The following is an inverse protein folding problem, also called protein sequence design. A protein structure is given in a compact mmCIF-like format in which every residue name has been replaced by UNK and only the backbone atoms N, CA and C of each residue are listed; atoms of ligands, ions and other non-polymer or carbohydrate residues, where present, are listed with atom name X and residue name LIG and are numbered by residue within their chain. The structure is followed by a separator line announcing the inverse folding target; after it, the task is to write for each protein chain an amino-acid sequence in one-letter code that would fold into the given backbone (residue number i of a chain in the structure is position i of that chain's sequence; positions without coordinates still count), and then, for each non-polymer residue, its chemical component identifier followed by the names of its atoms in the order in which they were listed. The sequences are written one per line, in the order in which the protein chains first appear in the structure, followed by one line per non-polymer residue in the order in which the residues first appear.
data_IF_654865857882
#
_entry.id   IF_654865857882
#
_cell.length_a   1.000
_cell.length_b   1.000
_cell.length_c   1.000
_cell.angle_alpha   90.00
_cell.angle_beta   90.00
_cell.angle_gamma   90.00
#
_symmetry.space_group_name_H-M   'P 1'
#
loop_
_entity.id
_entity.type
_entity.pdbx_description
1 polymer ?
#
# COMPACT_ATOMS: atom_id res chain seq x y z
N UNK A 1 14.25 24.18 11.54
CA UNK A 1 14.19 23.94 10.26
C UNK A 1 13.27 24.12 9.00
N UNK A 2 14.33 24.75 8.06
CA UNK A 2 13.54 25.33 7.07
C UNK A 2 12.53 24.14 6.79
N UNK A 3 11.31 24.50 5.73
CA UNK A 3 10.16 23.65 6.07
C UNK A 3 10.56 22.71 4.71
N UNK A 4 11.52 22.81 3.57
CA UNK A 4 11.43 21.52 2.53
C UNK A 4 12.76 20.58 3.30
N UNK A 5 13.67 20.81 4.36
CA UNK A 5 14.50 20.42 4.86
C UNK A 5 13.08 19.52 6.07
N UNK A 6 12.93 20.00 6.54
CA UNK A 6 11.70 18.84 7.28
C UNK A 6 10.70 17.90 6.76
N UNK A 7 10.69 18.69 5.55
CA UNK A 7 9.61 17.51 4.92
C UNK A 7 10.96 16.40 4.13
N UNK A 8 11.97 16.57 3.85
CA UNK A 8 13.41 15.99 3.77
C UNK A 8 13.41 14.93 4.88
N UNK A 9 13.24 15.14 6.14
CA UNK A 9 13.84 14.09 7.11
C UNK A 9 12.61 13.50 7.72
N UNK A 10 11.54 14.33 7.14
CA UNK A 10 10.19 13.69 8.35
C UNK A 10 9.21 12.61 6.82
N UNK A 11 9.65 13.11 5.72
CA UNK A 11 8.58 12.80 4.79
C UNK A 11 6.83 13.19 5.29
N UNK A 12 7.26 14.13 6.06
CA UNK A 12 5.95 14.80 5.83
C UNK A 12 5.78 16.49 6.38
N UNK A 13 4.38 17.21 6.07
CA UNK A 13 4.66 18.40 6.71
C UNK A 13 4.95 18.59 8.11
N UNK A 14 5.19 19.67 8.89
CA UNK A 14 5.55 19.92 10.19
C UNK A 14 3.67 19.85 10.96
N UNK A 15 2.77 20.34 10.11
CA UNK A 15 1.62 20.23 10.45
C UNK A 15 1.44 18.74 10.89
N UNK A 16 1.16 18.14 10.15
CA UNK A 16 1.09 16.64 9.74
C UNK A 16 1.74 15.91 10.97
N UNK A 17 3.14 16.14 11.03
CA UNK A 17 4.20 15.85 12.44
C UNK A 17 3.05 16.54 13.80
N UNK A 18 3.15 17.63 13.71
CA UNK A 18 2.62 17.92 14.81
C UNK A 18 1.22 17.24 15.38
N UNK A 19 0.29 17.04 14.36
CA UNK A 19 -0.95 16.35 14.60
C UNK A 19 -0.94 15.06 15.25
N UNK A 20 0.17 14.10 14.43
CA UNK A 20 0.85 13.06 14.40
C UNK A 20 1.37 12.84 15.87
N UNK A 21 1.93 13.09 16.75
CA UNK A 21 2.53 13.14 17.76
C UNK A 21 1.63 13.71 18.94
N UNK A 22 0.68 15.11 18.81
CA UNK A 22 -0.42 15.00 19.30
C UNK A 22 -1.23 13.76 19.20
N UNK A 23 -1.54 12.93 18.55
CA UNK A 23 -2.45 11.69 17.92
C UNK A 23 -1.80 10.36 19.35
N UNK A 24 -0.40 10.65 19.03
CA UNK A 24 0.12 9.46 20.43
C UNK A 24 0.89 9.77 21.25
N UNK A 25 0.28 11.00 21.74
CA UNK A 25 0.55 11.64 23.49
C UNK A 25 0.37 10.39 24.17
N UNK A 26 -0.88 9.43 24.04
CA UNK A 26 -1.16 8.61 25.00
C UNK A 26 -0.09 7.61 25.10
N UNK A 27 0.15 6.87 23.94
CA UNK A 27 0.98 5.73 23.81
C UNK A 27 2.46 6.10 24.27
N UNK A 28 2.99 7.66 23.61
CA UNK A 28 4.24 7.84 23.87
C UNK A 28 5.08 8.27 24.42
N UNK A 29 4.01 8.99 26.18
CA UNK A 29 4.40 9.68 26.78
C UNK A 29 5.01 8.69 27.69
N UNK A 30 6.14 8.96 28.40
CA UNK A 30 6.81 7.98 29.09
C UNK A 30 7.31 8.75 30.87
N UNK A 31 6.99 8.05 31.65
CA UNK A 31 6.44 8.52 33.16
C UNK A 31 8.52 9.17 33.29
N UNK A 32 8.26 10.31 33.98
CA UNK A 32 10.59 10.57 34.51
C UNK A 32 10.94 10.14 35.61
N UNK A 33 10.03 8.86 36.21
CA UNK A 33 10.26 8.51 37.15
C UNK A 33 11.60 7.46 37.55
N UNK A 34 12.15 7.53 36.51
CA UNK A 34 13.61 6.66 36.20
C UNK A 34 14.87 7.43 35.79
N UNK A 35 15.81 7.55 36.32
CA UNK A 35 17.04 8.28 36.40
C UNK A 35 17.44 8.78 34.69
N UNK A 36 17.07 9.71 34.41
CA UNK A 36 17.35 9.99 32.81
C UNK A 36 16.42 11.10 32.21
N UNK A 37 16.49 12.04 31.88
CA UNK A 37 15.23 12.62 31.08
C UNK A 37 15.03 12.05 29.70
N UNK A 38 13.56 11.34 29.48
CA UNK A 38 12.96 10.44 28.46
C UNK A 38 12.84 11.36 27.43
N UNK A 39 12.56 10.74 26.08
CA UNK A 39 12.81 11.51 25.06
C UNK A 39 11.51 12.08 25.06
N UNK A 40 11.05 13.24 24.44
CA UNK A 40 9.80 13.68 24.50
C UNK A 40 9.41 12.74 23.14
N UNK A 41 7.51 12.91 22.91
CA UNK A 41 6.85 12.63 21.89
C UNK A 41 7.25 12.76 20.86
N UNK A 42 7.20 14.26 20.26
CA UNK A 42 8.11 14.49 19.15
C UNK A 42 8.99 13.82 18.62
N UNK A 43 10.08 13.88 19.86
CA UNK A 43 11.53 13.13 19.48
C UNK A 43 11.50 11.67 19.38
N UNK A 44 10.61 11.02 19.69
CA UNK A 44 10.22 9.39 19.73
C UNK A 44 9.68 9.67 17.94
N UNK A 45 8.78 10.56 17.56
CA UNK A 45 7.67 10.40 16.22
C UNK A 45 9.01 10.49 15.59
N UNK A 46 9.81 11.56 15.65
CA UNK A 46 11.17 12.46 14.82
C UNK A 46 11.96 11.42 14.55
N UNK A 47 12.02 10.22 15.43
CA UNK A 47 13.07 8.99 15.23
C UNK A 47 12.45 8.20 14.50
N UNK A 48 11.44 7.71 14.70
CA UNK A 48 10.81 6.37 14.13
C UNK A 48 10.39 7.06 12.72
N UNK A 49 10.06 8.17 12.04
CA UNK A 49 9.54 8.59 10.86
C UNK A 49 10.64 8.40 10.11
N UNK A 50 11.98 9.01 10.97
CA UNK A 50 13.20 8.97 9.85
C UNK A 50 13.66 7.40 9.56
N UNK A 51 13.27 6.55 10.67
CA UNK A 51 13.40 5.48 10.52
C UNK A 51 12.98 5.05 9.19
N UNK A 52 11.74 4.60 9.25
CA UNK A 52 10.52 4.42 8.09
C UNK A 52 11.32 5.22 6.89
N UNK A 53 11.10 6.54 6.81
CA UNK A 53 11.51 7.58 5.76
C UNK A 53 12.97 7.20 5.05
N UNK A 54 13.49 6.98 5.86
CA UNK A 54 15.26 6.41 5.14
C UNK A 54 15.74 5.29 5.24
N UNK A 55 15.31 4.21 5.94
CA UNK A 55 16.05 2.71 6.08
C UNK A 55 17.00 3.19 7.06
N UNK A 56 17.44 4.03 7.76
CA UNK A 56 18.97 4.36 8.31
C UNK A 56 18.93 3.67 9.64
N UNK A 57 20.72 2.69 9.56
CA UNK A 57 20.53 1.91 10.97
C UNK A 57 20.33 2.91 12.14
N UNK A 58 20.12 2.33 13.51
CA UNK A 58 20.49 2.90 14.54
C UNK A 58 21.52 3.57 15.01
N UNK A 59 22.94 3.23 15.10
CA UNK A 59 24.35 3.94 14.74
C UNK A 59 23.55 5.56 14.32
N UNK A 60 23.53 5.62 13.22
CA UNK A 60 23.04 6.90 12.15
C UNK A 60 21.86 7.86 12.63
N UNK A 61 20.96 7.17 12.85
CA UNK A 61 19.62 8.09 13.78
C UNK A 61 20.44 8.36 15.50
N UNK A 62 21.20 7.59 16.07
CA UNK A 62 21.94 7.90 17.02
C UNK A 62 22.67 9.49 16.76
N UNK A 63 23.62 9.29 15.78
CA UNK A 63 24.21 10.58 15.34
C UNK A 63 23.78 11.80 15.46
N UNK A 64 22.45 11.60 14.35
CA UNK A 64 21.57 12.36 13.91
C UNK A 64 20.69 12.85 14.75
N UNK A 65 20.13 12.27 16.08
CA UNK A 65 19.37 12.95 17.13
C UNK A 65 20.31 13.81 18.27
N UNK A 66 21.59 12.99 18.05
CA UNK A 66 22.87 12.96 19.68
C UNK A 66 21.86 12.08 20.64
N UNK A 67 21.80 11.31 20.12
CA UNK A 67 20.83 10.10 21.25
C UNK A 67 21.84 8.55 20.92
N UNK A 68 21.78 7.71 22.19
CA UNK A 68 22.56 6.59 22.23
C UNK A 68 21.82 5.62 20.75
N UNK A 69 22.44 4.79 20.39
CA UNK A 69 21.74 3.50 19.70
C UNK A 69 20.80 2.97 20.51
N UNK A 70 20.84 2.45 21.40
CA UNK A 70 19.37 1.56 22.32
C UNK A 70 18.17 2.94 22.15
N UNK A 71 18.98 3.73 22.32
CA UNK A 71 17.88 5.16 22.73
C UNK A 71 16.83 5.03 21.35
N UNK A 72 17.50 4.81 19.92
CA UNK A 72 16.81 4.89 18.96
C UNK A 72 15.90 3.76 18.71
N UNK A 73 16.90 2.59 18.49
CA UNK A 73 16.08 1.15 19.05
C UNK A 73 14.80 1.50 19.22
N UNK A 74 14.65 2.03 21.00
CA UNK A 74 13.45 1.69 21.65
C UNK A 74 12.43 2.89 20.97
N UNK A 75 13.18 4.04 20.98
CA UNK A 75 12.17 5.39 20.28
C UNK A 75 11.43 4.49 19.40
N UNK A 76 12.19 4.16 17.92
CA UNK A 76 11.84 3.63 17.11
C UNK A 76 10.19 2.52 17.02
N UNK A 77 10.56 1.66 18.19
CA UNK A 77 10.24 0.36 17.89
C UNK A 77 8.76 1.38 18.89
N UNK A 78 8.91 2.10 20.13
CA UNK A 78 7.64 1.93 20.37
C UNK A 78 6.40 3.31 19.66
N UNK A 79 7.22 3.66 18.76
CA UNK A 79 6.55 4.80 17.44
C UNK A 79 6.02 3.80 16.79
N UNK A 80 6.42 2.72 16.26
CA UNK A 80 6.18 1.99 15.15
C UNK A 80 4.55 1.04 15.94
N UNK A 81 4.38 0.48 17.16
CA UNK A 81 4.00 -0.11 17.86
C UNK A 81 2.87 0.90 18.26
N UNK A 82 2.95 2.18 18.55
CA UNK A 82 1.82 3.19 18.91
C UNK A 82 0.95 3.72 17.96
N UNK A 83 2.20 3.59 16.27
CA UNK A 83 1.19 3.77 15.25
C UNK A 83 0.35 2.78 15.05
N UNK A 84 0.82 1.85 15.15
CA UNK A 84 -0.43 -0.14 14.83
C UNK A 84 -1.66 0.20 15.51
N UNK A 85 -1.28 0.46 17.00
CA UNK A 85 -2.17 0.42 18.05
C UNK A 85 -3.46 1.29 17.38
N UNK A 86 -3.05 2.72 17.28
CA UNK A 86 -3.72 3.87 17.21
C UNK A 86 -4.56 4.03 15.90
N UNK A 87 -4.11 3.14 14.83
CA UNK A 87 -4.04 3.73 13.22
C UNK A 87 -4.44 2.25 12.29
N UNK A 88 -4.19 1.42 12.55
CA UNK A 88 -4.32 0.14 11.61
C UNK A 88 -5.46 -0.60 11.75
N UNK A 89 -6.53 -0.07 12.37
CA UNK A 89 -7.74 -0.70 12.31
C UNK A 89 -8.71 0.33 11.39
N UNK A 90 -8.05 1.43 11.13
CA UNK A 90 -9.00 3.06 10.72
C UNK A 90 -8.29 3.50 9.16
N UNK A 91 -7.19 3.74 9.22
CA UNK A 91 -6.71 4.12 8.25
C UNK A 91 -6.63 3.75 7.17
N UNK A 92 -6.55 2.50 6.76
CA UNK A 92 -6.49 1.48 5.89
C UNK A 92 -7.67 0.54 5.66
N UNK A 93 -8.51 0.79 4.92
CA UNK A 93 -9.66 0.50 4.65
C UNK A 93 -10.68 1.22 3.37
N UNK A 94 -11.39 -0.04 3.16
CA UNK A 94 -12.37 0.51 2.03
C UNK A 94 -13.24 1.44 2.33
N UNK A 95 -14.18 2.23 1.54
CA UNK A 95 -15.31 2.85 2.49
C UNK A 95 -16.17 2.05 2.62
N UNK A 96 -17.33 1.81 4.15
CA UNK A 96 -18.35 1.23 4.26
C UNK A 96 -19.14 0.71 2.81
N UNK A 97 -19.64 -0.07 2.95
CA UNK A 97 -20.28 -0.49 1.87
C UNK A 97 -21.58 0.35 1.22
N UNK A 98 -22.15 0.47 2.19
CA UNK A 98 -23.46 1.86 2.18
C UNK A 98 -23.13 3.43 1.96
N UNK A 99 -21.90 3.19 1.88
CA UNK A 99 -20.95 5.04 1.70
C UNK A 99 -21.11 5.05 -0.03
N UNK A 100 -22.42 5.28 -1.09
CA UNK A 100 -22.38 4.74 -1.82
C UNK A 100 -21.35 6.44 -2.90
N UNK A 101 -21.33 7.67 -2.07
CA UNK A 101 -21.16 8.84 -2.33
C UNK A 101 -19.74 8.30 -2.51
N UNK A 102 -18.58 8.54 -1.46
CA UNK A 102 -16.84 7.99 -1.55
C UNK A 102 -16.78 6.28 -2.67
N UNK A 103 -17.91 5.77 -2.82
CA UNK A 103 -17.72 4.69 -3.71
C UNK A 103 -17.74 5.42 -5.16
N UNK A 104 -18.63 6.11 -5.40
CA UNK A 104 -18.69 6.82 -6.91
C UNK A 104 -17.80 7.96 -6.97
N UNK A 105 -17.44 8.43 -5.98
CA UNK A 105 -15.91 9.62 -6.23
C UNK A 105 -15.04 8.66 -6.12
N UNK A 106 -14.27 7.65 -6.35
CA UNK A 106 -13.59 6.21 -6.40
C UNK A 106 -13.71 6.09 -7.65
N UNK A 107 -14.90 5.78 -8.36
CA UNK A 107 -15.24 5.17 -9.69
C UNK A 107 -14.78 6.35 -10.97
N UNK A 108 -15.38 7.44 -10.39
CA UNK A 108 -14.83 9.01 -11.59
C UNK A 108 -14.14 8.97 -11.62
N UNK A 109 -12.95 9.00 -10.13
CA UNK A 109 -11.54 9.30 -10.28
C UNK A 109 -10.59 8.52 -11.41
N UNK A 110 -11.41 7.30 -11.28
CA UNK A 110 -10.71 6.20 -12.16
C UNK A 110 -11.28 6.76 -14.04
N UNK A 111 -12.69 6.60 -13.82
CA UNK A 111 -13.21 6.84 -15.25
C UNK A 111 -12.35 8.41 -16.04
N UNK A 112 -12.12 9.42 -14.63
CA UNK A 112 -11.78 10.83 -15.61
C UNK A 112 -9.84 10.42 -15.91
N UNK A 113 -9.34 9.69 -15.19
CA UNK A 113 -7.72 9.83 -15.43
C UNK A 113 -7.66 8.82 -16.35
N UNK A 114 -8.20 7.65 -16.70
CA UNK A 114 -8.34 6.51 -17.42
C UNK A 114 -9.31 6.30 -18.00
N UNK A 115 -10.50 6.77 -18.61
CA UNK A 115 -11.44 6.17 -18.88
C UNK A 115 -12.25 5.23 -18.59
N UNK A 116 -11.86 4.01 -17.83
CA UNK A 116 -12.29 2.89 -17.89
C UNK A 116 -13.41 3.06 -15.90
N UNK A 117 -14.77 2.62 -16.61
CA UNK A 117 -15.74 3.15 -15.59
C UNK A 117 -16.34 2.07 -14.52
N UNK A 118 -16.35 2.10 -13.55
CA UNK A 118 -16.70 1.27 -12.68
C UNK A 118 -15.63 0.88 -11.98
N UNK A 119 -14.23 1.20 -11.95
CA UNK A 119 -13.19 0.78 -11.33
C UNK A 119 -13.10 1.09 -10.19
N UNK A 120 -12.55 0.56 -9.12
CA UNK A 120 -12.57 1.33 -7.84
C UNK A 120 -11.32 0.48 -6.97
N UNK A 121 -10.22 0.43 -7.43
CA UNK A 121 -8.39 0.55 -7.44
C UNK A 121 -8.04 -0.94 -8.40
N UNK A 122 -6.53 -0.39 -8.81
CA UNK A 122 -5.64 -0.72 -8.89
C UNK A 122 -5.23 -2.00 -7.88
N UNK A 123 -4.81 -3.22 -8.09
CA UNK A 123 -4.32 -3.85 -7.26
C UNK A 123 -2.87 -4.94 -7.66
N UNK A 124 -2.27 -4.29 -6.77
CA UNK A 124 -0.63 -5.37 -7.41
C UNK A 124 0.30 -5.58 -5.46
N UNK A 125 1.13 -6.93 -6.21
CA UNK A 125 2.07 -7.09 -5.04
C UNK A 125 3.30 -6.36 -5.36
N UNK A 126 3.86 -6.15 -3.83
CA UNK A 126 4.95 -5.82 -3.74
C UNK A 126 6.38 -6.39 -2.71
N UNK A 127 7.23 -6.38 -2.48
CA UNK A 127 8.30 -7.04 -2.10
C UNK A 127 8.88 -5.96 -0.83
N UNK A 128 8.81 -6.47 0.70
CA UNK A 128 9.57 -5.63 1.05
C UNK A 128 10.65 -6.65 2.18
N UNK A 129 12.01 -5.85 1.55
CA UNK A 129 13.25 -6.62 2.08
C UNK A 129 13.32 -7.37 3.33
N UNK A 130 13.95 -8.35 3.34
CA UNK A 130 13.84 -9.03 4.56
C UNK A 130 14.98 -9.69 5.02
N UNK A 131 16.16 -9.08 5.81
CA UNK A 131 17.05 -9.97 6.12
C UNK A 131 17.24 -11.37 6.59
N UNK A 132 18.01 -11.73 6.14
CA UNK A 132 18.18 -13.51 6.08
C UNK A 132 17.59 -14.03 6.69
N UNK A 133 16.92 -14.91 6.68
CA UNK A 133 16.42 -15.59 8.39
C UNK A 133 17.16 -16.63 8.54
N UNK A 134 17.76 -16.44 9.91
CA UNK A 134 18.85 -18.06 10.41
C UNK A 134 18.47 -19.08 10.06
N UNK A 135 17.10 -19.33 10.09
CA UNK A 135 16.96 -20.48 10.33
C UNK A 135 16.79 -21.24 8.30
N UNK A 136 16.83 -22.13 8.46
CA UNK A 136 16.47 -23.12 7.08
C UNK A 136 14.96 -23.01 6.43
N UNK A 137 14.26 -22.32 6.65
CA UNK A 137 13.30 -22.17 5.77
C UNK A 137 13.61 -21.09 5.25
N UNK A 138 14.55 -20.23 4.68
CA UNK A 138 15.07 -18.80 4.28
C UNK A 138 14.74 -18.89 2.57
N UNK A 139 14.59 -20.06 1.81
CA UNK A 139 14.82 -20.73 0.55
C UNK A 139 13.11 -19.91 0.02
N UNK A 140 12.06 -20.11 1.12
CA UNK A 140 11.00 -19.48 0.81
C UNK A 140 10.92 -17.82 0.50
N UNK A 141 11.44 -17.19 1.19
CA UNK A 141 11.79 -16.02 0.92
C UNK A 141 12.43 -15.09 0.16
N UNK A 142 12.89 -16.62 -0.93
CA UNK A 142 13.72 -15.77 -1.80
C UNK A 142 12.43 -15.84 -3.16
N UNK A 143 12.70 -14.50 -3.88
CA UNK A 143 11.89 -13.94 -4.25
C UNK A 143 12.16 -14.30 -6.12
N UNK A 144 11.50 -13.94 -6.83
CA UNK A 144 11.83 -14.42 -8.22
C UNK A 144 13.11 -13.42 -9.18
N UNK A 145 13.52 -12.55 -8.48
CA UNK A 145 14.54 -11.55 -8.82
C UNK A 145 16.16 -12.20 -7.45
N UNK A 146 15.66 -13.29 -7.17
CA UNK A 146 16.98 -13.93 -6.36
C UNK A 146 17.11 -12.79 -4.93
N UNK A 147 16.26 -12.13 -4.42
CA UNK A 147 16.75 -11.29 -2.94
C UNK A 147 15.48 -12.06 -1.89
N UNK A 148 15.33 -11.69 -0.71
CA UNK A 148 15.02 -12.34 0.30
C UNK A 148 13.66 -11.19 0.69
N UNK A 149 12.88 -11.71 0.80
CA UNK A 149 11.57 -10.95 1.20
C UNK A 149 10.26 -11.61 1.71
N UNK A 150 9.30 -10.36 1.95
CA UNK A 150 8.01 -10.57 2.41
C UNK A 150 7.65 -9.94 1.27
N UNK A 151 5.99 -10.46 0.58
CA UNK A 151 5.46 -10.10 -0.09
C UNK A 151 3.97 -9.90 0.60
N UNK A 152 3.20 -8.65 -0.01
CA UNK A 152 2.24 -7.63 0.16
C UNK A 152 1.56 -7.66 -1.06
N UNK A 153 0.26 -7.75 -1.22
CA UNK A 153 -0.31 -7.02 -1.98
C UNK A 153 -1.21 -5.67 -1.43
N UNK A 154 -1.46 -4.87 -2.05
CA UNK A 154 -2.18 -3.54 -1.98
C UNK A 154 -3.27 -3.03 -2.78
N UNK A 155 -4.44 -2.38 -2.32
CA UNK A 155 -4.72 -2.02 -3.61
C UNK A 155 -5.66 -0.31 -3.22
N UNK A 156 -4.83 0.19 -3.71
CA UNK A 156 -5.11 2.01 -3.81
C UNK A 156 -6.73 2.57 -4.55
N UNK A 157 -6.75 3.97 -4.20
CA UNK A 157 -7.78 5.11 -4.49
C UNK A 157 -7.36 5.63 -5.53
N UNK A 158 -7.78 6.38 -6.76
CA UNK A 158 -7.61 7.38 -8.00
C UNK A 158 -6.65 8.20 -7.22
N UNK A 159 -6.36 8.41 -5.92
CA UNK A 159 -5.40 9.73 -5.76
C UNK A 159 -4.50 8.68 -5.00
N UNK A 160 -4.29 7.51 -4.70
CA UNK A 160 -3.16 6.69 -4.65
C UNK A 160 -3.31 6.41 -2.82
N UNK A 161 -4.30 6.40 -2.34
CA UNK A 161 -4.15 6.53 -0.83
C UNK A 161 -4.97 4.88 -0.87
N UNK A 162 -4.15 3.89 0.18
CA UNK A 162 -4.20 2.63 0.08
C UNK A 162 -5.44 2.73 1.30
N UNK A 163 -6.69 1.72 0.38
CA UNK A 163 -7.70 1.22 0.82
C UNK A 163 -7.19 -0.49 1.32
N UNK A 164 -6.59 -1.54 0.73
CA UNK A 164 -6.27 -2.62 1.48
C UNK A 164 -4.60 -2.41 1.25
N UNK A 165 -4.57 -3.37 2.27
CA UNK A 165 -3.35 -3.51 2.19
C UNK A 165 -3.00 -5.43 2.91
N UNK A 166 -2.63 -6.13 2.39
CA UNK A 166 -2.94 -7.67 3.08
C UNK A 166 -1.44 -8.77 2.95
N UNK A 167 -0.79 -9.42 3.47
CA UNK A 167 0.52 -9.76 3.16
C UNK A 167 1.05 -10.59 4.19
N UNK A 168 2.67 -10.74 4.23
CA UNK A 168 3.15 -11.17 5.37
C UNK A 168 3.63 -12.42 4.90
N UNK A 169 3.75 -13.32 3.45
CA UNK A 169 3.81 -14.49 2.92
C UNK A 169 5.32 -14.23 2.63
N UNK A 170 5.92 -15.42 2.41
CA UNK A 170 7.23 -15.39 2.04
C UNK A 170 7.36 -15.06 0.42
N UNK A 171 8.88 -14.38 -0.05
CA UNK A 171 8.72 -14.01 -1.01
C UNK A 171 8.58 -14.54 -2.24
N UNK A 172 8.85 -16.06 -2.36
CA UNK A 172 8.77 -16.95 -3.55
C UNK A 172 7.26 -16.73 -4.02
N UNK A 173 6.28 -16.58 -3.23
CA UNK A 173 4.96 -16.84 -3.09
C UNK A 173 4.57 -15.78 -4.43
N UNK A 174 3.21 -16.43 -5.69
CA UNK A 174 2.61 -15.94 -6.75
C UNK A 174 1.38 -15.17 -5.73
N UNK A 175 1.50 -13.46 -6.18
CA UNK A 175 0.36 -12.57 -6.43
C UNK A 175 -1.17 -13.26 -6.01
N UNK A 176 -1.41 -13.96 -7.25
CA UNK A 176 -2.29 -14.97 -7.67
C UNK A 176 -2.73 -16.09 -5.91
N UNK A 177 -1.86 -16.89 -5.52
CA UNK A 177 -1.86 -17.58 -4.41
C UNK A 177 -2.05 -16.33 -2.86
N UNK A 178 -1.36 -15.09 -3.32
CA UNK A 178 -1.54 -14.24 -1.93
C UNK A 178 -2.76 -13.41 -2.38
N UNK A 179 -3.78 -13.13 -3.58
CA UNK A 179 -4.90 -13.09 -3.73
C UNK A 179 -6.08 -13.64 -2.73
N UNK A 180 -5.50 -14.83 -3.17
CA UNK A 180 -6.87 -16.02 -2.42
C UNK A 180 -6.37 -16.56 -1.16
N UNK A 181 -5.52 -15.79 -0.78
CA UNK A 181 -4.99 -16.36 0.90
C UNK A 181 -5.57 -14.70 1.86
N UNK A 182 -6.07 -13.56 1.34
CA UNK A 182 -6.60 -12.67 1.49
C UNK A 182 -8.13 -12.46 2.03
N UNK A 183 -8.27 -11.74 2.41
CA UNK A 183 -9.82 -11.46 2.76
C UNK A 183 -10.26 -10.75 2.03
N UNK A 184 -9.73 -9.89 0.90
CA UNK A 184 -10.20 -9.32 -0.37
C UNK A 184 -10.60 -10.72 -1.14
N UNK A 185 -9.45 -11.67 -1.71
CA UNK A 185 -9.65 -12.56 -2.66
C UNK A 185 -10.98 -13.36 -2.17
N UNK A 186 -10.92 -13.72 -0.81
CA UNK A 186 -12.42 -14.55 -0.80
C UNK A 186 -13.42 -13.81 -0.21
N UNK A 187 -13.45 -12.47 -0.51
CA UNK A 187 -14.81 -11.11 -0.66
C UNK A 187 -15.13 -11.53 -1.91
N UNK A 188 -14.51 -11.44 -2.98
CA UNK A 188 -14.58 -11.96 -4.07
C UNK A 188 -14.78 -13.31 -4.91
N UNK A 189 -14.74 -14.35 -3.86
CA UNK A 189 -14.76 -15.91 -4.34
C UNK A 189 -16.30 -15.82 -4.08
N UNK A 190 -16.84 -16.10 -5.63
CA UNK A 190 -18.09 -17.16 -5.51
C UNK A 190 -18.61 -18.62 -4.74
N UNK A 191 -16.65 -19.27 -4.41
CA UNK A 191 -17.11 -20.90 -3.51
C UNK A 191 -17.04 -20.01 -2.59
N UNK A 192 -17.00 -19.29 -1.57
CA UNK A 192 -17.10 -18.74 -0.03
C UNK A 192 -17.72 -17.89 0.07
N UNK A 193 -18.18 -18.14 1.13
CA UNK A 193 -19.63 -17.64 2.30
C UNK A 193 -18.53 -16.14 2.49
N UNK A 194 -18.62 -15.10 2.48
CA UNK A 194 -17.63 -13.84 2.64
C UNK A 194 -18.38 -12.71 2.07
N UNK A 195 -18.49 -11.48 3.13
CA UNK A 195 -19.19 -10.10 3.24
C UNK A 195 -18.15 -9.72 2.54
N UNK A 196 -19.06 -9.33 1.42
CA UNK A 196 -18.63 -8.10 0.24
C UNK A 196 -17.23 -7.37 0.59
N UNK A 197 -16.35 -7.04 0.13
CA UNK A 197 -15.46 -5.95 0.71
C UNK A 197 -15.32 -4.51 -0.66
N UNK A 198 -15.89 -4.87 -1.87
CA UNK A 198 -16.80 -3.81 -3.05
C UNK A 198 -18.07 -3.92 -3.39
N UNK A 199 -18.13 -2.71 -3.50
CA UNK A 199 -19.63 -2.56 -4.05
C UNK A 199 -20.12 -3.47 -5.28
N UNK A 200 -21.09 -4.27 -6.05
CA UNK A 200 -21.84 -4.70 -6.96
C UNK A 200 -21.32 -3.94 -7.94
N UNK A 201 -20.94 -5.02 -9.05
CA UNK A 201 -20.76 -4.14 -10.19
C UNK A 201 -19.53 -3.22 -9.97
N UNK A 202 -18.26 -3.34 -9.46
CA UNK A 202 -17.50 -2.60 -9.41
C UNK A 202 -16.15 -3.52 -9.61
N UNK A 203 -15.11 -3.18 -10.13
CA UNK A 203 -13.86 -4.04 -10.37
C UNK A 203 -12.45 -3.19 -9.84
N UNK A 204 -11.77 -4.19 -9.79
CA UNK A 204 -10.07 -3.87 -9.29
C UNK A 204 -9.54 -4.50 -10.53
N UNK A 205 -8.52 -3.50 -10.72
CA UNK A 205 -7.32 -3.85 -12.00
C UNK A 205 -5.88 -4.49 -11.41
N UNK A 206 -5.40 -5.62 -12.02
CA UNK A 206 -4.58 -6.22 -11.51
C UNK A 206 -3.91 -6.70 -12.75
N UNK A 207 -2.58 -6.80 -12.48
CA UNK A 207 -1.14 -7.41 -13.44
C UNK A 207 -1.87 -8.87 -13.61
N UNK A 208 -0.77 -9.36 -14.93
CA UNK A 208 -1.12 -11.02 -15.34
C UNK A 208 -0.51 -12.07 -13.97
N UNK A 209 -0.62 -11.27 -12.86
CA UNK A 209 -0.19 -12.48 -11.46
C UNK A 209 -1.30 -12.74 -10.69
N UNK A 210 -2.40 -11.55 -11.26
CA UNK A 210 -4.02 -12.43 -10.52
C UNK A 210 -4.73 -12.84 -11.33
N UNK A 211 -6.10 -13.68 -10.63
CA UNK A 211 -6.23 -15.32 -11.29
C UNK A 211 -7.45 -14.51 -12.30
N UNK A 212 -7.53 -14.05 -13.32
CA UNK A 212 -8.83 -13.44 -14.02
C UNK A 212 -9.89 -14.27 -13.79
N UNK A 213 -11.30 -13.74 -13.43
CA UNK A 213 -13.01 -13.88 -13.50
C UNK A 213 -12.65 -15.08 -14.49
N UNK A 214 -13.52 -15.89 -15.10
CA UNK A 214 -13.91 -16.79 -16.17
C UNK A 214 -15.38 -16.04 -16.81
N UNK A 215 -15.17 -14.73 -17.72
CA UNK A 215 -16.40 -13.68 -17.65
C UNK A 215 -15.84 -12.31 -18.12
N UNK A 216 -14.65 -12.14 -17.13
CA UNK A 216 -14.50 -10.36 -16.95
C UNK A 216 -12.92 -10.98 -18.43
N UNK A 217 -13.35 -10.16 -20.09
CA UNK A 217 -12.33 -10.13 -20.05
C UNK A 217 -10.53 -9.78 -20.11
N UNK A 218 -9.73 -10.30 -20.77
CA UNK A 218 -8.50 -10.10 -20.31
C UNK A 218 -8.15 -8.55 -20.84
N UNK A 219 -8.35 -7.39 -20.25
CA UNK A 219 -8.83 -6.15 -21.26
C UNK A 219 -6.69 -5.60 -21.72
N UNK A 220 -6.38 -5.40 -22.72
CA UNK A 220 -4.84 -4.75 -23.07
C UNK A 220 -5.32 -3.53 -22.95
N UNK A 221 -4.66 -2.76 -21.78
CA UNK A 221 -4.58 -1.40 -21.57
C UNK A 221 -3.32 -1.11 -21.76
N UNK A 222 -3.22 0.06 -22.05
CA UNK A 222 -1.63 1.05 -21.90
C UNK A 222 -1.83 2.25 -20.71
N UNK A 223 -1.36 1.35 -19.29
CA UNK A 223 -1.21 2.14 -18.13
C UNK A 223 -0.06 2.52 -17.84
N UNK A 224 0.21 3.84 -18.16
CA UNK A 224 0.90 4.69 -17.42
C UNK A 224 0.67 4.45 -15.75
N UNK A 225 1.67 4.55 -15.12
CA UNK A 225 1.65 3.30 -13.62
C UNK A 225 0.59 4.08 -12.71
N UNK A 226 -0.77 2.88 -12.64
CA UNK A 226 -1.50 2.83 -12.00
C UNK A 226 -1.45 2.89 -10.32
N UNK A 227 0.01 2.63 -10.39
CA UNK A 227 0.37 1.98 -8.59
C UNK A 227 1.48 2.55 -8.06
N UNK A 228 1.85 4.38 -7.84
CA UNK A 228 3.16 4.54 -7.72
C UNK A 228 3.89 3.79 -6.72
N UNK A 229 5.12 3.16 -7.61
CA UNK A 229 5.96 2.44 -6.66
C UNK A 229 6.83 3.55 -5.78
N UNK A 230 6.08 3.24 -4.27
CA UNK A 230 6.84 4.10 -3.04
C UNK A 230 8.15 3.75 -2.55
N UNK A 231 8.81 2.59 -3.04
CA UNK A 231 10.27 2.14 -3.47
C UNK A 231 11.03 2.74 -4.06
N UNK A 232 10.58 2.46 -5.52
CA UNK A 232 11.73 2.80 -6.49
C UNK A 232 12.44 3.98 -7.10
N UNK A 233 11.28 5.11 -6.29
CA UNK A 233 11.51 6.33 -6.42
C UNK A 233 12.81 6.83 -6.30
N UNK A 234 13.47 5.91 -5.33
CA UNK A 234 15.02 6.36 -4.86
C UNK A 234 16.10 6.04 -6.03
N UNK A 235 15.76 5.26 -7.19
CA UNK A 235 16.80 5.03 -8.07
C UNK A 235 17.03 5.95 -9.37
N UNK A 236 15.67 6.52 -9.64
CA UNK A 236 16.13 7.79 -10.60
C UNK A 236 15.90 7.27 -12.48
N UNK A 237 15.22 5.56 -12.15
CA UNK A 237 14.95 5.30 -13.47
C UNK A 237 13.55 5.34 -14.05
N UNK A 238 13.11 6.17 -15.05
CA UNK A 238 11.92 6.13 -15.57
C UNK A 238 11.93 4.53 -16.21
N UNK A 239 11.02 3.70 -15.58
CA UNK A 239 10.61 2.58 -16.53
C UNK A 239 10.04 2.53 -17.28
N UNK A 240 10.21 1.64 -18.36
CA UNK A 240 10.23 1.85 -19.47
C UNK A 240 8.74 1.15 -19.99
N UNK A 241 7.81 2.38 -20.93
CA UNK A 241 6.83 1.82 -21.50
C UNK A 241 6.70 0.30 -21.70
N UNK A 242 5.81 -0.13 -20.65
CA UNK A 242 5.60 -2.10 -20.72
C UNK A 242 4.05 -2.10 -21.01
N UNK A 243 3.17 -2.49 -22.46
CA UNK A 243 2.30 -3.09 -22.30
C UNK A 243 1.93 -4.22 -21.44
N UNK A 244 1.41 -4.25 -20.30
CA UNK A 244 0.87 -4.52 -18.88
C UNK A 244 -0.72 -4.94 -19.86
N UNK A 245 -0.46 -6.59 -19.46
CA UNK A 245 -1.55 -7.27 -19.20
C UNK A 245 -2.68 -7.12 -18.14
N UNK A 246 -3.59 -6.40 -17.87
CA UNK A 246 -4.13 -5.94 -16.90
C UNK A 246 -5.44 -6.76 -16.90
N UNK A 247 -6.21 -7.96 -15.86
CA UNK A 247 -7.01 -8.17 -15.30
C UNK A 247 -8.40 -7.95 -14.50
N UNK A 248 -9.38 -7.45 -14.65
CA UNK A 248 -10.37 -7.30 -14.52
C UNK A 248 -11.05 -7.88 -13.00
N UNK A 249 -11.55 -7.75 -12.09
CA UNK A 249 -12.37 -8.21 -10.68
C UNK A 249 -13.18 -7.86 -10.32
N UNK A 250 -14.29 -8.69 -10.15
CA UNK A 250 -15.78 -7.63 -9.58
C UNK A 250 -16.59 -9.56 -8.84
N UNK A 251 -16.93 -8.63 -8.01
CA UNK A 251 -17.95 -9.31 -7.15
C UNK A 251 -19.17 -10.25 -8.63
N UNK A 252 -19.44 -11.66 -8.33
CA UNK A 252 -19.96 -12.26 -9.42
C UNK A 252 -21.47 -11.71 -9.98
N UNK A 253 -21.32 -11.59 -10.80
CA UNK A 253 -22.98 -10.93 -11.89
C UNK A 253 -23.80 -12.08 -12.11
N UNK A 254 -25.19 -12.42 -11.06
CA UNK A 254 -25.73 -13.78 -11.80
C UNK A 254 -26.65 -12.71 -13.23
N UNK A 255 -26.16 -13.47 -13.91
CA UNK A 255 -26.79 -13.57 -15.44
C UNK A 255 -27.08 -12.10 -16.14
N UNK A 256 -25.96 -12.03 -17.19
CA UNK A 256 -26.30 -11.30 -18.25
C UNK A 256 -24.74 -10.98 -18.62
N UNK A 257 -24.47 -11.24 -19.98
CA UNK A 257 -23.38 -11.19 -21.01
C UNK A 257 -23.39 -9.87 -21.52
N UNK A 258 -23.22 -8.55 -20.68
CA UNK A 258 -22.55 -7.52 -21.26
C UNK A 258 -21.33 -7.32 -21.19
N UNK A 259 -20.60 -7.79 -22.35
CA UNK A 259 -19.44 -7.63 -22.89
C UNK A 259 -18.75 -6.43 -22.27
N UNK A 260 -17.74 -5.94 -21.65
CA UNK A 260 -17.26 -4.23 -21.19
C UNK A 260 -16.77 -3.93 -23.15
N UNK A 261 -17.92 -3.11 -23.80
CA UNK A 261 -17.69 -2.97 -25.10
C UNK A 261 -17.05 -1.52 -25.12
N UNK A 262 -15.66 -1.46 -24.87
CA UNK A 262 -15.35 0.02 -25.29
C UNK A 262 -15.20 0.45 -27.19
N UNK A 263 -15.95 1.16 -27.33
CA UNK A 263 -15.33 1.79 -28.80
C UNK A 263 -14.65 2.08 -29.02
N UNK A 264 -13.04 2.40 -29.54
CA UNK A 264 -12.06 3.21 -29.59
C UNK A 264 -12.79 3.89 -30.86
N UNK A 265 -13.27 5.64 -30.85
CA UNK A 265 -13.43 6.41 -31.88
C UNK A 265 -12.53 6.93 -32.08
N UNK A 266 -10.88 5.78 -32.80
CA UNK A 266 -10.31 6.67 -34.36
C UNK A 266 -10.89 7.73 -34.82
N UNK A 267 -11.28 8.64 -34.45
CA UNK A 267 -11.06 10.11 -35.27
C UNK A 267 -10.28 10.36 -36.34
N UNK A 268 -10.23 9.28 -37.63
CA UNK A 268 -9.12 9.56 -38.50
C UNK A 268 -9.64 11.21 -39.06
N UNK A 269 -8.99 12.22 -38.91
CA UNK A 269 -8.60 13.48 -39.29
C UNK A 269 -7.49 13.38 -41.22
N UNK A 270 -8.61 12.82 -41.76
CA UNK A 270 -7.81 13.28 -43.47
C UNK A 270 -7.54 14.95 -42.97
N UNK A 271 -6.21 14.64 -44.05
CA UNK A 271 -5.54 16.39 -44.69
C UNK A 271 -4.63 15.41 -45.33
#
# INVERSE_FOLDING_TARGET
MPHTRFIEYFRMSLADFQWLANSLQDSLQLNCMRRGNPLSVEAQVAVGLYRLGHGACYVTIGHVFSIGKETADKASSRFVIAVLENFCLTTVCFPHLNNHEQWDEIKASFEEKHGIPNIVGPIDGTHIPLAMPAEDCWKGYINRKSWSSIVFQCVVDGDGNFCNVSGGAPGSMHNSRLFWRSQLGHSLSPALPATPMIPEGSYLIGDAGYPSNDGCGTCLWEAEELIPDPINRAEGQAPPSKEQHLCVYGPSQSTSKKGITISSSLGQKEQ
#
